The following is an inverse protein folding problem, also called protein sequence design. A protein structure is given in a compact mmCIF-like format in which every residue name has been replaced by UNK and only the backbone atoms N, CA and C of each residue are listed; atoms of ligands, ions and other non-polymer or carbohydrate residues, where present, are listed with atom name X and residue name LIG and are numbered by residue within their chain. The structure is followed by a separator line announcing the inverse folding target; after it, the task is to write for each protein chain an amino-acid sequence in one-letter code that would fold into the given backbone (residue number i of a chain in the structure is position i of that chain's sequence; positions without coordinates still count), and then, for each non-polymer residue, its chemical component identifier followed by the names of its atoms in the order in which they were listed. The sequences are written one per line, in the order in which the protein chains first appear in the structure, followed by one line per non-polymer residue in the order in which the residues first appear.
data_IF_153824156404
#
_entry.id   IF_153824156404
#
_cell.length_a   1.000
_cell.length_b   1.000
_cell.length_c   1.000
_cell.angle_alpha   90.00
_cell.angle_beta   90.00
_cell.angle_gamma   90.00
#
_symmetry.space_group_name_H-M   'P 1'
#
loop_
_entity.id
_entity.type
_entity.pdbx_description
1 polymer ?
#
# COMPACT_ATOMS: atom_id res chain seq x y z
N UNK A 1 30.36 36.57 -23.24
CA UNK A 1 29.66 36.33 -23.85
C UNK A 1 29.64 34.27 -23.90
N UNK A 2 29.68 33.54 -23.19
CA UNK A 2 29.85 32.19 -23.70
C UNK A 2 28.60 31.23 -23.27
N UNK A 3 28.05 30.89 -24.28
CA UNK A 3 26.88 30.04 -24.21
C UNK A 3 27.05 28.83 -24.08
N UNK A 4 27.09 28.06 -22.62
CA UNK A 4 26.90 26.76 -21.72
C UNK A 4 25.57 26.25 -21.91
N UNK A 5 25.59 25.62 -23.58
CA UNK A 5 24.62 24.78 -23.81
C UNK A 5 23.83 23.52 -22.83
N UNK A 6 23.25 23.16 -22.24
CA UNK A 6 23.44 22.42 -21.25
C UNK A 6 22.03 21.20 -22.03
N UNK A 7 22.95 20.12 -22.64
CA UNK A 7 22.21 19.14 -23.38
C UNK A 7 21.62 18.53 -22.46
N UNK A 8 20.28 18.60 -22.09
CA UNK A 8 18.88 17.63 -21.33
C UNK A 8 18.87 16.57 -22.19
N UNK A 9 19.11 15.00 -21.17
CA UNK A 9 18.88 14.26 -21.68
C UNK A 9 17.48 13.89 -22.24
N UNK A 10 17.25 13.00 -22.85
CA UNK A 10 15.97 12.95 -23.56
C UNK A 10 15.23 12.37 -22.45
N UNK A 11 13.30 12.43 -22.12
CA UNK A 11 12.80 11.61 -21.63
C UNK A 11 13.11 10.07 -21.52
N UNK A 12 12.54 9.55 -20.78
CA UNK A 12 12.33 8.06 -20.78
C UNK A 12 11.00 7.87 -22.15
N UNK A 13 10.67 6.89 -22.83
CA UNK A 13 9.80 6.52 -23.98
C UNK A 13 8.48 6.82 -23.36
N UNK A 14 7.39 7.05 -23.21
CA UNK A 14 5.97 6.97 -22.55
C UNK A 14 5.63 5.47 -23.24
N UNK A 15 5.36 4.20 -22.27
CA UNK A 15 5.03 3.06 -22.75
C UNK A 15 3.46 3.47 -23.63
N UNK A 16 3.41 3.18 -25.16
CA UNK A 16 1.91 2.89 -25.57
C UNK A 16 1.87 1.85 -24.92
N UNK A 17 0.34 1.92 -24.18
CA UNK A 17 -0.58 0.60 -24.34
C UNK A 17 -0.89 -0.25 -25.65
N UNK A 18 -0.16 -1.82 -25.28
CA UNK A 18 -0.50 -2.13 -26.75
C UNK A 18 -1.46 -3.16 -26.43
N UNK A 19 -2.39 -2.32 -27.57
CA UNK A 19 -3.69 -3.10 -28.12
C UNK A 19 -3.66 -4.74 -27.77
N UNK A 20 -3.46 -5.05 -27.26
CA UNK A 20 -4.27 -6.70 -27.42
C UNK A 20 -5.96 -7.03 -27.35
N UNK A 21 -5.84 -7.74 -28.68
CA UNK A 21 -6.80 -8.07 -29.40
C UNK A 21 -7.43 -9.14 -28.65
N UNK A 22 -8.25 -8.69 -27.64
CA UNK A 22 -9.13 -10.06 -27.01
C UNK A 22 -9.82 -10.87 -27.80
N UNK A 23 -9.67 -11.92 -28.08
CA UNK A 23 -10.37 -12.77 -28.91
C UNK A 23 -11.03 -13.37 -27.44
N UNK A 24 -12.44 -13.08 -27.59
CA UNK A 24 -13.69 -13.55 -26.52
C UNK A 24 -13.56 -14.98 -26.63
N UNK A 25 -13.36 -15.94 -25.82
CA UNK A 25 -13.58 -17.47 -25.14
C UNK A 25 -14.87 -17.67 -24.28
N UNK A 26 -15.82 -17.98 -24.62
CA UNK A 26 -17.12 -17.60 -24.04
C UNK A 26 -16.99 -19.12 -24.05
N UNK A 27 -16.94 -19.99 -22.94
CA UNK A 27 -16.45 -20.87 -21.66
C UNK A 27 -17.76 -21.07 -20.30
N UNK A 28 -19.16 -21.32 -21.14
CA UNK A 28 -19.75 -21.43 -19.91
C UNK A 28 -19.65 -23.02 -19.20
N UNK A 29 -19.07 -22.62 -17.87
CA UNK A 29 -18.93 -23.96 -17.11
C UNK A 29 -20.12 -22.99 -16.16
N UNK A 30 -21.65 -23.89 -15.79
CA UNK A 30 -22.81 -23.05 -15.38
C UNK A 30 -22.20 -24.34 -13.86
N UNK A 31 -21.76 -23.83 -12.65
CA UNK A 31 -22.03 -24.30 -11.32
C UNK A 31 -23.28 -23.70 -10.91
N UNK A 32 -23.90 -24.55 -10.67
CA UNK A 32 -25.47 -23.96 -10.28
C UNK A 32 -25.53 -24.11 -8.56
N UNK A 33 -25.25 -23.25 -8.07
CA UNK A 33 -25.06 -23.09 -6.17
C UNK A 33 -24.42 -22.21 -5.90
N UNK A 34 -24.30 -20.75 -5.85
CA UNK A 34 -24.27 -19.47 -5.98
C UNK A 34 -25.05 -18.51 -5.85
N UNK A 35 -25.95 -18.19 -4.46
CA UNK A 35 -26.89 -17.42 -4.12
C UNK A 35 -26.08 -16.96 -2.43
N UNK A 36 -24.92 -16.64 -2.62
CA UNK A 36 -24.35 -15.92 -1.51
C UNK A 36 -24.26 -14.73 -2.27
N UNK A 37 -24.64 -13.47 -1.01
CA UNK A 37 -24.87 -12.23 -1.55
C UNK A 37 -23.56 -11.79 -2.99
N UNK A 38 -24.11 -10.84 -3.65
CA UNK A 38 -23.34 -10.21 -3.80
C UNK A 38 -23.00 -8.75 -3.83
N UNK A 39 -22.06 -9.14 -2.04
CA UNK A 39 -21.68 -8.17 -2.02
C UNK A 39 -20.00 -8.10 -2.66
N UNK A 40 -19.81 -7.10 -3.47
CA UNK A 40 -18.92 -6.95 -4.63
C UNK A 40 -17.84 -7.18 -3.66
N UNK A 41 -17.04 -7.79 -4.20
CA UNK A 41 -15.40 -8.53 -3.39
C UNK A 41 -14.70 -7.44 -3.40
N UNK A 42 -14.99 -6.46 -2.55
CA UNK A 42 -13.92 -5.27 -2.61
C UNK A 42 -12.55 -5.33 -2.19
N UNK A 43 -11.69 -5.20 -3.04
CA UNK A 43 -10.03 -5.27 -2.59
C UNK A 43 -9.70 -4.18 -2.16
N UNK A 44 -8.79 -4.67 -1.50
CA UNK A 44 -8.09 -2.97 -0.96
C UNK A 44 -6.24 -2.79 -1.80
N UNK A 45 -5.80 -1.75 -1.71
CA UNK A 45 -4.27 -1.66 -1.74
C UNK A 45 -3.87 -1.96 -0.72
N UNK A 46 -2.67 -2.35 -0.43
CA UNK A 46 -1.57 -2.24 0.22
C UNK A 46 -0.57 -1.33 0.27
N UNK A 47 -0.21 -0.93 1.34
CA UNK A 47 0.77 0.02 1.25
C UNK A 47 1.91 -0.41 1.45
N UNK A 48 3.20 -0.15 0.19
CA UNK A 48 4.83 -0.59 0.42
C UNK A 48 5.54 0.31 0.92
N UNK A 49 6.74 0.03 1.43
CA UNK A 49 7.54 0.63 2.03
C UNK A 49 8.87 1.44 1.16
N UNK A 50 9.44 2.85 1.79
CA UNK A 50 10.89 2.68 1.43
C UNK A 50 11.83 2.52 2.40
N UNK A 51 12.29 1.72 1.47
CA UNK A 51 13.89 1.00 2.57
C UNK A 51 14.86 2.16 2.55
N UNK A 52 15.31 2.56 3.34
CA UNK A 52 16.80 2.98 3.40
C UNK A 52 17.98 2.30 2.99
N UNK A 53 18.61 2.50 2.10
CA UNK A 53 19.63 1.53 1.39
C UNK A 53 21.03 2.09 2.32
N UNK A 54 21.27 2.79 3.13
CA UNK A 54 21.93 2.88 3.63
C UNK A 54 21.83 2.18 5.55
N UNK A 55 20.94 2.65 5.52
CA UNK A 55 21.05 2.53 7.28
C UNK A 55 19.54 0.78 7.25
N UNK A 56 20.24 -0.47 7.36
CA UNK A 56 19.83 -1.62 7.20
C UNK A 56 18.75 -1.73 8.13
N UNK A 57 17.32 -1.79 7.24
CA UNK A 57 16.08 -2.21 8.40
C UNK A 57 15.03 -0.70 8.60
N UNK A 58 15.49 0.25 8.06
CA UNK A 58 14.76 1.54 8.51
C UNK A 58 13.75 1.27 7.23
N UNK A 59 12.74 1.71 7.69
CA UNK A 59 11.66 1.35 6.55
C UNK A 59 10.64 2.77 7.06
N UNK A 60 10.18 3.17 5.88
CA UNK A 60 8.80 3.93 6.24
C UNK A 60 7.82 3.74 5.07
N UNK A 61 6.58 4.05 5.61
CA UNK A 61 5.17 3.42 4.88
C UNK A 61 4.95 4.64 3.70
N UNK A 62 5.10 3.82 2.39
CA UNK A 62 4.91 5.06 1.32
C UNK A 62 3.51 4.68 0.41
N UNK A 63 2.42 4.88 -0.32
CA UNK A 63 1.92 4.83 -1.59
C UNK A 63 2.47 4.45 -2.32
N UNK A 64 3.13 4.96 -3.04
CA UNK A 64 3.91 4.54 -4.30
C UNK A 64 5.26 4.59 -4.78
N UNK A 65 6.37 4.42 -5.40
CA UNK A 65 7.47 4.26 -5.64
C UNK A 65 8.21 6.04 -5.78
N UNK A 66 7.18 6.61 -6.39
CA UNK A 66 7.69 8.21 -5.97
C UNK A 66 7.77 8.68 -5.50
N UNK A 67 7.01 8.04 -4.21
CA UNK A 67 7.29 8.72 -2.80
C UNK A 67 8.57 8.62 -1.99
N UNK A 68 8.94 7.58 -2.61
CA UNK A 68 11.09 7.24 -1.89
C UNK A 68 11.84 8.25 -2.38
N UNK A 69 12.35 8.53 -1.65
CA UNK A 69 13.97 9.10 -2.81
C UNK A 69 14.82 8.70 -3.35
N UNK A 70 14.98 8.48 -4.37
CA UNK A 70 15.37 7.75 -5.34
C UNK A 70 16.76 7.57 -5.23
N UNK A 71 16.86 5.96 -5.58
CA UNK A 71 18.12 5.62 -5.05
C UNK A 71 19.05 5.72 -6.20
N UNK A 72 20.32 6.94 -5.73
CA UNK A 72 22.03 7.33 -6.20
C UNK A 72 22.46 6.69 -5.66
N UNK A 73 23.97 6.25 -6.74
CA UNK A 73 25.48 6.44 -6.23
C UNK A 73 26.13 7.87 -6.33
N UNK A 74 26.72 7.65 -4.62
CA UNK A 74 27.29 9.20 -4.19
C UNK A 74 28.95 8.96 -5.33
N UNK A 75 29.07 9.76 -4.55
CA UNK A 75 31.22 9.88 -6.03
C UNK A 75 31.80 8.87 -5.48
N UNK A 76 31.38 8.20 -4.16
CA UNK A 76 32.43 6.92 -4.12
C UNK A 76 31.48 5.57 -4.61
N UNK A 77 30.95 5.94 -5.17
CA UNK A 77 29.67 4.12 -5.59
C UNK A 77 28.95 3.43 -4.84
N UNK A 78 28.84 4.36 -3.76
CA UNK A 78 27.80 3.86 -2.79
C UNK A 78 26.11 4.17 -3.15
N UNK A 79 25.47 2.93 -2.87
CA UNK A 79 24.05 3.70 -2.99
C UNK A 79 23.69 4.48 -2.06
N UNK A 80 22.71 5.06 -2.20
CA UNK A 80 22.23 6.28 -1.62
C UNK A 80 20.91 6.20 -1.83
N UNK A 81 20.09 6.80 -0.65
CA UNK A 81 18.35 7.26 -0.75
C UNK A 81 17.68 6.14 -0.30
N UNK A 82 16.61 5.89 -0.80
CA UNK A 82 15.47 4.96 -0.59
C UNK A 82 15.21 3.67 -1.68
N UNK A 83 14.71 2.92 -1.54
CA UNK A 83 14.41 1.61 -2.44
C UNK A 83 12.90 1.60 -1.68
N UNK A 84 12.25 2.03 -3.56
CA UNK A 84 10.92 1.48 -3.50
C UNK A 84 10.49 -0.24 -3.00
N UNK A 85 9.73 -0.55 -2.21
CA UNK A 85 9.25 -1.80 -1.72
C UNK A 85 7.53 -2.28 -1.89
N UNK A 86 7.08 -2.91 -2.77
CA UNK A 86 5.72 -3.11 -2.84
C UNK A 86 5.10 -3.83 -2.01
N UNK A 87 3.91 -3.89 -1.54
CA UNK A 87 3.44 -5.08 -0.47
C UNK A 87 3.78 -6.25 -0.82
N UNK A 88 3.51 -6.89 -1.78
CA UNK A 88 3.62 -8.02 -2.47
C UNK A 88 5.21 -8.36 -2.83
N UNK A 89 6.38 -7.20 -2.92
CA UNK A 89 7.23 -7.91 -2.90
C UNK A 89 8.24 -7.99 -1.11
N UNK A 90 7.58 -7.06 -0.04
CA UNK A 90 7.79 -7.73 1.28
C UNK A 90 7.24 -8.60 1.72
N UNK A 91 6.27 -9.52 0.95
CA UNK A 91 5.56 -10.61 1.57
C UNK A 91 6.00 -11.55 0.59
N UNK A 92 7.05 -11.86 -0.21
CA UNK A 92 7.30 -12.60 -1.11
C UNK A 92 8.68 -13.07 -0.25
N UNK A 93 9.53 -11.91 0.10
CA UNK A 93 10.81 -11.65 1.39
C UNK A 93 10.63 -11.97 3.06
N UNK A 94 9.46 -12.68 2.93
CA UNK A 94 9.16 -12.82 4.47
C UNK A 94 9.09 -11.69 5.48
N UNK A 95 8.63 -10.20 4.98
CA UNK A 95 9.00 -9.40 5.65
C UNK A 95 7.33 -8.87 6.14
N UNK A 96 6.93 -8.72 7.08
CA UNK A 96 5.17 -8.21 7.55
C UNK A 96 5.62 -7.00 7.08
N UNK A 97 4.82 -6.03 6.24
CA UNK A 97 4.70 -4.29 6.22
C UNK A 97 3.68 -4.02 7.31
N UNK A 98 4.31 -3.25 8.25
CA UNK A 98 3.30 -2.99 9.29
C UNK A 98 2.55 -1.71 8.46
N UNK A 99 2.46 -1.41 7.20
CA UNK A 99 2.28 0.06 6.72
C UNK A 99 0.33 -0.23 6.17
N UNK A 100 0.04 0.90 6.65
CA UNK A 100 -1.42 0.96 6.40
C UNK A 100 -1.59 2.31 6.40
N UNK A 101 -2.84 2.63 5.78
CA UNK A 101 -2.69 4.21 5.27
C UNK A 101 -2.97 5.27 6.01
N UNK A 102 -3.39 4.64 7.46
CA UNK A 102 -3.16 5.90 8.69
C UNK A 102 -1.34 6.18 9.22
N UNK A 103 -0.59 4.97 8.49
CA UNK A 103 0.29 5.54 8.82
C UNK A 103 1.47 5.89 7.73
N UNK A 104 0.72 5.68 6.60
CA UNK A 104 1.42 5.94 5.17
C UNK A 104 1.27 7.43 5.30
N UNK A 105 2.48 8.28 5.49
CA UNK A 105 2.47 10.20 5.36
C UNK A 105 2.39 10.22 3.64
N UNK A 106 1.77 11.39 3.15
CA UNK A 106 1.39 11.82 2.09
C UNK A 106 2.02 13.19 2.07
N UNK A 107 2.36 13.51 1.19
CA UNK A 107 2.95 14.78 0.65
C UNK A 107 2.06 16.05 0.36
N UNK A 108 2.57 17.51 0.25
CA UNK A 108 1.61 18.39 0.20
C UNK A 108 2.41 19.52 -0.62
N UNK A 109 0.94 19.79 -1.08
CA UNK A 109 1.41 21.69 -2.04
C UNK A 109 1.73 22.15 -1.54
N UNK A 110 2.68 23.01 -1.81
CA UNK A 110 3.10 24.52 -1.06
C UNK A 110 2.55 25.40 -1.35
N UNK A 111 1.63 26.45 -1.03
CA UNK A 111 1.34 27.84 -1.44
C UNK A 111 1.39 29.19 -0.55
N UNK A 112 2.12 30.13 -0.82
CA UNK A 112 1.90 31.65 -0.56
C UNK A 112 0.85 31.50 0.07
N UNK A 113 1.07 32.10 1.60
CA UNK A 113 0.26 32.57 2.38
C UNK A 113 -0.66 33.86 1.86
N UNK A 114 -1.39 34.32 1.81
CA UNK A 114 -2.01 35.66 1.94
C UNK A 114 -1.97 36.53 3.13
N UNK A 115 -2.09 36.07 4.14
CA UNK A 115 -1.46 36.60 5.82
C UNK A 115 -0.10 36.95 5.18
N UNK A 116 0.24 38.46 5.33
CA UNK A 116 1.58 38.94 5.41
C UNK A 116 2.03 38.78 7.15
N UNK A 117 2.68 38.03 7.64
CA UNK A 117 2.95 38.20 8.52
C UNK A 117 3.63 39.67 9.06
N UNK A 118 3.31 39.68 10.02
CA UNK A 118 3.63 41.73 10.79
C UNK A 118 5.22 41.65 10.32
N UNK A 119 5.88 40.43 10.55
CA UNK A 119 7.73 40.55 10.22
C UNK A 119 7.72 40.46 8.88
N UNK A 120 7.33 40.47 8.09
CA UNK A 120 7.38 40.34 6.90
C UNK A 120 7.93 39.28 6.20
N UNK A 121 7.92 38.14 6.78
CA UNK A 121 8.12 36.42 6.78
C UNK A 121 6.62 36.03 5.88
N UNK A 122 7.83 35.31 4.42
CA UNK A 122 6.20 34.82 3.57
C UNK A 122 5.82 33.80 4.63
N UNK A 123 4.99 33.79 4.99
CA UNK A 123 4.59 32.15 5.45
C UNK A 123 3.65 31.66 4.32
N UNK A 124 3.74 29.91 4.80
CA UNK A 124 3.80 29.10 3.26
C UNK A 124 2.79 28.09 3.47
N UNK A 125 1.52 27.57 3.07
CA UNK A 125 0.67 27.25 3.36
C UNK A 125 1.03 25.60 2.92
N UNK A 126 0.74 25.00 3.44
CA UNK A 126 0.84 23.10 3.32
C UNK A 126 -0.48 22.77 3.32
N UNK A 127 -0.85 22.09 1.61
CA UNK A 127 -1.97 21.22 1.87
C UNK A 127 -1.52 19.91 1.56
N UNK A 128 -2.21 19.15 2.22
CA UNK A 128 -1.81 17.73 1.90
C UNK A 128 -2.58 17.35 0.66
N UNK A 129 -1.80 16.54 -0.16
CA UNK A 129 -1.86 16.31 -1.61
C UNK A 129 -1.48 14.79 -1.99
N UNK A 130 -2.09 13.54 -2.38
CA UNK A 130 -1.52 12.48 -2.42
C UNK A 130 -0.84 12.01 -3.60
N UNK A 131 -0.46 13.16 -5.10
CA UNK A 131 -0.03 13.52 -6.36
C UNK A 131 0.63 14.85 -6.30
N UNK A 132 1.86 14.98 -7.13
CA UNK A 132 1.76 16.46 -7.84
C UNK A 132 1.52 16.63 -8.72
N UNK A 133 0.11 15.93 -9.26
CA UNK A 133 -0.69 15.93 -9.75
C UNK A 133 -2.25 16.53 -9.00
N UNK A 134 -2.29 16.52 -8.03
CA UNK A 134 -3.17 17.08 -7.39
C UNK A 134 -2.84 18.35 -6.91
N UNK A 135 -1.57 19.12 -6.94
CA UNK A 135 -1.42 20.27 -6.58
C UNK A 135 -1.99 21.12 -7.77
N UNK A 136 -3.29 22.15 -7.52
CA UNK A 136 -3.81 23.41 -8.37
C UNK A 136 -2.61 23.60 -9.22
N UNK A 137 -2.86 24.56 -10.16
CA UNK A 137 -2.26 25.33 -10.12
C UNK A 137 -2.70 26.78 -10.39
N UNK A 138 -2.06 27.19 -9.15
CA UNK A 138 -2.63 28.18 -9.05
C UNK A 138 -2.05 29.80 -9.73
N UNK A 139 -2.91 30.09 -10.74
CA UNK A 139 -2.51 30.88 -11.82
C UNK A 139 -1.15 30.40 -13.01
N UNK A 140 -1.74 28.70 -13.05
CA UNK A 140 -1.00 28.13 -14.47
C UNK A 140 0.38 27.34 -13.45
N UNK A 141 0.92 27.64 -12.19
CA UNK A 141 1.86 27.20 -11.52
C UNK A 141 2.15 26.73 -10.64
N UNK A 142 2.78 25.56 -9.96
CA UNK A 142 2.65 24.58 -8.77
C UNK A 142 4.10 25.07 -7.90
N UNK A 143 4.12 26.13 -7.11
CA UNK A 143 4.96 26.22 -6.83
C UNK A 143 6.41 25.19 -6.32
N UNK A 144 5.26 24.29 -5.21
CA UNK A 144 6.73 23.23 -5.27
C UNK A 144 5.77 21.91 -4.64
N UNK A 145 5.78 20.79 -5.14
CA UNK A 145 5.30 19.58 -4.31
C UNK A 145 6.57 19.22 -2.97
N UNK A 146 5.73 18.51 -1.91
CA UNK A 146 6.79 18.23 -1.16
C UNK A 146 6.49 16.57 -0.52
N UNK A 147 7.36 15.96 -0.82
CA UNK A 147 6.59 14.54 -0.63
C UNK A 147 6.81 14.21 0.82
N UNK A 148 7.84 14.88 1.70
CA UNK A 148 7.88 14.42 3.34
C UNK A 148 7.88 15.68 3.80
N UNK A 149 6.89 15.55 4.08
CA UNK A 149 6.38 17.05 5.66
C UNK A 149 7.31 16.53 6.50
N UNK A 150 7.83 18.23 7.05
CA UNK A 150 8.39 18.05 8.64
C UNK A 150 7.47 17.75 9.78
N UNK A 151 7.78 16.56 10.62
CA UNK A 151 7.16 15.67 11.26
C UNK A 151 6.98 16.75 12.52
N UNK A 152 8.18 17.86 12.47
CA UNK A 152 8.07 18.84 14.12
C UNK A 152 6.28 19.72 14.19
N UNK A 153 5.82 19.64 13.01
CA UNK A 153 4.65 20.57 13.41
C UNK A 153 3.45 19.16 12.94
N UNK A 154 2.72 19.70 14.50
CA UNK A 154 1.70 18.68 14.67
C UNK A 154 0.70 18.45 14.04
N UNK A 155 0.16 19.69 13.65
CA UNK A 155 -1.02 20.19 13.22
C UNK A 155 -0.89 20.30 11.17
N UNK A 156 0.60 19.52 10.80
CA UNK A 156 0.62 19.34 9.13
C UNK A 156 0.73 17.97 9.19
N UNK A 157 0.54 16.56 9.79
CA UNK A 157 0.46 15.49 9.51
C UNK A 157 -0.26 15.12 8.45
N UNK A 158 -0.08 15.35 7.25
CA UNK A 158 -0.64 14.52 6.11
C UNK A 158 -0.44 12.70 6.24
N UNK A 159 -1.70 12.20 5.91
CA UNK A 159 -1.61 10.88 6.28
C UNK A 159 -3.06 10.72 4.89
N UNK A 160 -3.05 9.15 4.13
CA UNK A 160 -3.64 8.83 3.44
C UNK A 160 -5.31 8.34 3.67
N UNK A 161 -5.10 7.82 4.93
CA UNK A 161 -6.52 7.78 6.24
C UNK A 161 -6.61 9.24 6.29
N UNK A 162 -6.35 10.19 6.21
CA UNK A 162 -6.33 11.71 7.03
C UNK A 162 -7.89 11.99 6.04
N UNK A 163 -9.14 12.13 6.90
CA UNK A 163 -10.31 12.31 6.84
C UNK A 163 -10.33 13.70 7.10
N UNK A 164 -11.07 14.59 6.17
CA UNK A 164 -11.81 15.93 6.29
C UNK A 164 -12.31 15.69 7.81
N UNK A 165 -12.11 16.72 9.03
CA UNK A 165 -12.96 16.82 10.12
C UNK A 165 -13.81 17.83 9.67
N UNK A 166 -13.55 19.18 8.76
CA UNK A 166 -13.94 19.76 8.73
C UNK A 166 -14.95 19.87 7.30
N UNK A 167 -16.67 20.04 7.29
CA UNK A 167 -17.57 20.16 6.01
C UNK A 167 -16.60 21.20 4.79
N UNK A 168 -15.94 21.78 4.93
CA UNK A 168 -15.48 23.08 3.97
C UNK A 168 -14.15 22.82 3.24
N UNK A 169 -13.28 21.77 3.74
CA UNK A 169 -12.25 21.86 3.07
C UNK A 169 -12.33 21.06 1.65
N UNK A 170 -11.81 20.92 0.57
CA UNK A 170 -11.71 19.96 -0.51
C UNK A 170 -11.66 18.62 -0.03
N UNK A 171 -12.03 17.74 -1.23
CA UNK A 171 -11.06 16.51 -1.08
C UNK A 171 -9.54 16.16 -1.10
N UNK A 172 -8.92 15.38 -0.33
CA UNK A 172 -7.82 14.61 -0.84
C UNK A 172 -7.15 14.44 -2.50
N UNK A 173 -8.52 13.59 -2.68
CA UNK A 173 -8.50 12.93 -3.69
C UNK A 173 -9.49 13.71 -4.83
N UNK A 174 -8.98 13.65 -6.47
CA UNK A 174 -9.65 13.97 -7.21
C UNK A 174 -10.50 12.84 -7.99
N UNK A 175 -11.47 13.42 -8.73
CA UNK A 175 -12.34 12.31 -9.60
C UNK A 175 -12.22 12.22 -10.82
N UNK A 176 -12.80 11.33 -11.73
CA UNK A 176 -12.72 10.67 -12.79
C UNK A 176 -14.46 11.19 -13.17
N UNK A 177 -14.91 11.99 -14.16
CA UNK A 177 -15.88 12.28 -14.35
C UNK A 177 -15.95 11.71 -16.16
N UNK A 178 -17.20 11.13 -16.86
CA UNK A 178 -17.45 10.25 -17.76
C UNK A 178 -17.52 11.79 -19.08
N UNK A 179 -16.73 12.01 -19.90
CA UNK A 179 -17.28 12.89 -20.56
C UNK A 179 -18.57 12.81 -21.46
N UNK A 180 -19.47 14.04 -21.37
CA UNK A 180 -20.59 13.79 -21.43
C UNK A 180 -21.44 12.92 -22.20
N UNK A 181 -21.72 11.96 -22.94
CA UNK A 181 -22.73 11.61 -23.66
C UNK A 181 -23.87 12.20 -23.30
N UNK A 182 -24.86 13.06 -23.97
CA UNK A 182 -26.12 13.95 -23.42
C UNK A 182 -26.63 13.23 -22.25
N UNK A 183 -26.55 13.21 -21.50
CA UNK A 183 -27.49 13.10 -20.01
C UNK A 183 -28.63 11.85 -19.96
N UNK A 184 -27.84 10.87 -19.76
CA UNK A 184 -29.07 10.02 -18.75
C UNK A 184 -28.03 10.33 -17.51
N UNK A 185 -29.10 10.40 -16.80
CA UNK A 185 -29.68 11.03 -15.12
C UNK A 185 -28.62 9.68 -14.30
N UNK A 186 -27.80 9.12 -14.50
CA UNK A 186 -27.23 7.97 -13.56
C UNK A 186 -26.34 8.38 -13.02
N UNK A 187 -25.83 8.63 -11.43
CA UNK A 187 -24.79 8.50 -10.39
C UNK A 187 -23.61 7.98 -10.80
N UNK A 188 -23.69 6.88 -12.08
CA UNK A 188 -22.94 5.73 -12.31
C UNK A 188 -21.22 6.46 -13.03
N UNK A 189 -21.39 7.74 -13.59
CA UNK A 189 -20.81 8.27 -14.54
C UNK A 189 -19.56 9.13 -14.04
N UNK A 190 -19.38 9.41 -12.38
CA UNK A 190 -17.93 9.48 -11.44
C UNK A 190 -17.57 8.35 -10.57
N UNK A 191 -16.35 8.68 -10.90
CA UNK A 191 -15.67 8.05 -9.27
C UNK A 191 -14.45 9.04 -9.10
N UNK A 192 -13.59 8.66 -7.80
CA UNK A 192 -13.09 8.99 -6.87
C UNK A 192 -11.47 8.49 -7.41
N UNK A 193 -10.64 9.36 -7.92
CA UNK A 193 -9.57 8.58 -7.98
C UNK A 193 -7.94 8.99 -7.78
N UNK A 194 -7.22 8.15 -7.58
CA UNK A 194 -5.60 9.14 -6.83
C UNK A 194 -5.20 10.24 -7.64
N UNK A 195 -5.05 9.59 -9.21
CA UNK A 195 -4.42 10.63 -10.34
C UNK A 195 -5.52 10.60 -11.42
N UNK A 196 -4.82 11.97 -12.29
CA UNK A 196 -4.73 12.32 -13.62
C UNK A 196 -5.03 11.02 -14.20
N UNK A 197 -4.09 10.00 -14.11
CA UNK A 197 -3.65 8.62 -15.18
C UNK A 197 -4.76 7.43 -15.34
N UNK A 198 -5.62 7.80 -13.99
CA UNK A 198 -6.35 6.73 -13.49
C UNK A 198 -7.62 7.09 -14.02
N UNK A 199 -7.62 8.27 -15.04
CA UNK A 199 -8.68 8.71 -16.14
C UNK A 199 -8.99 7.80 -16.78
N UNK A 200 -9.05 6.66 -17.09
CA UNK A 200 -9.39 5.96 -18.65
C UNK A 200 -9.90 6.80 -19.57
N UNK A 201 -9.67 6.74 -20.95
CA UNK A 201 -10.18 7.16 -22.29
C UNK A 201 -11.29 7.06 -22.31
N UNK A 202 -12.71 8.36 -22.39
CA UNK A 202 -13.73 8.56 -21.75
C UNK A 202 -14.06 9.54 -20.90
N UNK A 203 -13.17 9.65 -20.04
CA UNK A 203 -13.26 10.19 -18.34
C UNK A 203 -12.33 11.55 -18.36
N UNK A 204 -13.01 12.38 -17.68
CA UNK A 204 -12.43 13.99 -17.61
C UNK A 204 -11.60 13.64 -16.26
N UNK A 205 -10.46 13.82 -15.63
CA UNK A 205 -10.22 14.22 -14.73
C UNK A 205 -10.43 15.80 -14.00
N UNK A 206 -11.05 15.52 -12.39
CA UNK A 206 -11.33 16.80 -11.83
C UNK A 206 -10.56 16.69 -10.46
N UNK A 207 -10.00 17.80 -10.07
CA UNK A 207 -9.46 18.11 -9.37
C UNK A 207 -9.53 18.25 -8.20
N UNK A 208 -9.16 17.79 -6.56
CA UNK A 208 -9.49 17.80 -5.47
C UNK A 208 -10.44 18.59 -5.40
N UNK A 209 -10.37 19.92 -5.74
CA UNK A 209 -11.68 21.16 -5.53
C UNK A 209 -12.50 21.35 -6.47
N UNK A 210 -12.76 20.42 -7.93
CA UNK A 210 -13.60 20.77 -8.56
C UNK A 210 -14.71 19.85 -7.93
N UNK A 211 -14.12 18.94 -7.38
CA UNK A 211 -15.23 17.65 -6.81
C UNK A 211 -16.43 18.54 -5.98
N UNK A 212 -17.96 17.71 -6.47
CA UNK A 212 -18.78 18.02 -6.05
C UNK A 212 -19.22 18.06 -4.93
N UNK A 213 -19.53 18.61 -4.12
CA UNK A 213 -19.91 18.49 -2.68
C UNK A 213 -20.51 17.12 -1.92
N UNK A 214 -21.61 16.79 -3.16
CA UNK A 214 -22.46 15.79 -2.87
C UNK A 214 -21.31 13.92 -2.93
N UNK A 215 -20.22 13.94 -3.44
CA UNK A 215 -19.34 13.39 -3.85
C UNK A 215 -18.10 13.76 -3.03
N UNK A 216 -18.13 12.49 -1.85
CA UNK A 216 -16.71 12.48 -0.86
C UNK A 216 -16.01 11.36 -1.40
N UNK A 217 -14.60 11.69 -1.92
CA UNK A 217 -13.49 11.20 -2.65
C UNK A 217 -12.85 11.45 -1.31
N UNK A 218 -12.88 10.47 -0.09
CA UNK A 218 -11.88 9.85 0.42
C UNK A 218 -11.25 8.56 0.08
N UNK A 219 -10.19 8.14 1.05
CA UNK A 219 -9.46 6.97 0.29
C UNK A 219 -9.80 5.51 0.32
N UNK A 220 -11.49 5.51 0.76
CA UNK A 220 -12.33 4.27 0.72
C UNK A 220 -12.56 4.20 -0.54
N UNK A 221 -13.11 5.22 -1.07
CA UNK A 221 -14.08 5.92 -2.31
C UNK A 221 -13.05 5.28 -3.62
N UNK A 222 -11.75 6.15 -3.38
CA UNK A 222 -10.94 5.62 -4.60
C UNK A 222 -10.71 4.75 -4.93
N UNK A 223 -10.71 4.68 -6.20
CA UNK A 223 -10.10 3.27 -7.49
C UNK A 223 -9.13 3.22 -7.48
N UNK A 224 -8.90 2.38 -7.55
CA UNK A 224 -6.95 1.81 -7.86
C UNK A 224 -7.39 0.72 -8.70
N UNK A 225 -6.18 0.48 -10.00
CA UNK A 225 -6.19 -0.23 -10.65
C UNK A 225 -5.43 -1.76 -9.70
N UNK A 226 -4.67 -2.86 -10.34
CA UNK A 226 -4.50 -4.53 -10.44
C UNK A 226 -3.84 -4.96 -11.17
N UNK A 227 -2.45 -5.71 -10.62
CA UNK A 227 -1.61 -6.42 -10.65
C UNK A 227 -2.53 -7.48 -11.50
N UNK A 228 -2.59 -8.34 -12.84
CA UNK A 228 -3.05 -9.22 -13.78
C UNK A 228 -1.89 -10.05 -14.23
N UNK A 229 -1.90 -11.51 -13.90
CA UNK A 229 -0.80 -12.01 -14.41
C UNK A 229 -1.62 -13.42 -14.91
N UNK A 230 -1.21 -13.93 -16.41
CA UNK A 230 -2.04 -15.47 -16.29
C UNK A 230 -3.45 -15.20 -16.89
N UNK A 231 -4.37 -14.18 -17.24
CA UNK A 231 -5.37 -13.95 -17.38
C UNK A 231 -5.91 -13.62 -16.11
N UNK A 232 -5.45 -13.77 -15.01
CA UNK A 232 -5.70 -13.71 -13.64
C UNK A 232 -5.92 -12.14 -12.48
N UNK A 233 -6.54 -11.77 -11.88
CA UNK A 233 -6.65 -11.04 -10.72
C UNK A 233 -5.28 -11.42 -9.49
N UNK A 234 -4.75 -10.36 -9.30
CA UNK A 234 -3.22 -11.01 -8.41
C UNK A 234 -3.69 -10.07 -7.08
N UNK A 235 -3.88 -8.90 -7.28
CA UNK A 235 -3.83 -8.38 -6.03
C UNK A 235 -4.03 -6.16 -6.76
N UNK A 236 -4.19 -5.68 -5.92
CA UNK A 236 -4.58 -4.04 -5.95
C UNK A 236 -3.48 -3.31 -5.92
N UNK A 237 -3.02 -2.44 -7.38
CA UNK A 237 -1.90 -1.62 -7.42
C UNK A 237 -2.38 -0.63 -7.69
N UNK A 238 -1.13 0.70 -6.84
CA UNK A 238 -1.36 1.38 -7.29
C UNK A 238 -1.27 2.57 -8.28
N UNK A 239 0.38 1.98 -8.87
CA UNK A 239 0.79 2.38 -10.01
C UNK A 239 1.28 0.41 -10.71
N UNK A 240 1.95 1.42 -11.88
CA UNK A 240 2.30 -0.41 -12.47
C UNK A 240 4.05 -1.02 -11.61
N UNK A 241 4.44 0.16 -10.90
CA UNK A 241 5.59 -0.06 -10.65
C UNK A 241 5.23 -0.76 -8.96
N UNK A 242 3.96 -1.45 -8.82
CA UNK A 242 3.79 -2.01 -7.51
C UNK A 242 3.46 -3.74 -8.06
N UNK A 243 3.48 -3.86 -9.70
CA UNK A 243 3.37 -5.33 -10.15
C UNK A 243 4.71 -5.85 -10.48
N UNK A 244 5.10 -7.15 -10.55
CA UNK A 244 6.09 -7.82 -10.65
C UNK A 244 6.21 -7.84 -12.03
N UNK A 245 7.95 -8.27 -12.63
CA UNK A 245 7.98 -7.81 -13.92
C UNK A 245 7.15 -8.55 -14.81
N UNK A 246 6.60 -9.80 -14.61
CA UNK A 246 5.57 -10.84 -15.11
C UNK A 246 4.08 -10.38 -15.11
N UNK A 247 3.63 -9.29 -14.57
CA UNK A 247 2.37 -8.92 -13.91
C UNK A 247 2.15 -7.69 -14.80
N UNK A 248 0.75 -7.32 -15.05
CA UNK A 248 0.65 -6.04 -15.73
C UNK A 248 -0.37 -5.06 -15.34
N UNK A 249 -0.14 -4.17 -14.99
CA UNK A 249 -0.97 -3.46 -14.62
C UNK A 249 -2.27 -2.79 -15.23
N UNK A 250 -3.72 -3.14 -14.88
CA UNK A 250 -4.87 -2.37 -15.54
C UNK A 250 -5.74 -1.77 -14.63
N UNK A 251 -5.80 -0.23 -15.13
CA UNK A 251 -6.68 0.23 -14.86
C UNK A 251 -7.80 0.27 -13.95
N UNK A 252 -8.44 1.63 -13.08
CA UNK A 252 -9.50 0.80 -12.06
C UNK A 252 -10.76 0.26 -13.10
N UNK A 253 -11.43 1.14 -14.15
CA UNK A 253 -12.57 1.07 -14.78
C UNK A 253 -12.15 -0.76 -16.01
N UNK A 254 -11.29 -0.72 -16.46
CA UNK A 254 -10.63 -1.85 -17.31
C UNK A 254 -10.74 -2.97 -16.26
N UNK A 255 -10.13 -3.05 -15.10
CA UNK A 255 -9.95 -3.82 -14.39
C UNK A 255 -11.30 -4.80 -13.99
N UNK A 256 -12.25 -3.56 -13.63
CA UNK A 256 -13.49 -4.14 -12.90
C UNK A 256 -14.41 -4.66 -14.87
N UNK A 257 -14.75 -3.66 -15.50
CA UNK A 257 -15.31 -4.43 -16.78
C UNK A 257 -14.65 -5.97 -16.72
N UNK A 258 -13.33 -6.14 -16.70
CA UNK A 258 -12.55 -7.20 -17.70
C UNK A 258 -12.86 -8.56 -16.35
N UNK A 259 -12.04 -8.28 -15.18
CA UNK A 259 -12.45 -9.35 -13.99
C UNK A 259 -13.42 -8.87 -13.48
N UNK A 260 -14.52 -7.77 -13.65
CA UNK A 260 -15.00 -8.54 -11.87
C UNK A 260 -15.02 -7.76 -10.72
N UNK A 261 -13.64 -7.08 -10.88
CA UNK A 261 -13.13 -6.81 -9.52
C UNK A 261 -12.92 -5.26 -9.72
N UNK A 262 -13.17 -4.91 -8.16
CA UNK A 262 -12.89 -3.25 -7.70
C UNK A 262 -11.58 -3.23 -6.84
N UNK A 263 -10.50 -2.83 -7.30
CA UNK A 263 -9.94 -2.16 -6.21
C UNK A 263 -10.01 -0.82 -5.30
N UNK A 264 -9.37 -0.84 -4.47
CA UNK A 264 -9.61 0.83 -3.40
C UNK A 264 -8.61 1.10 -2.90
N UNK A 265 -8.14 2.12 -2.31
CA UNK A 265 -7.12 2.02 -1.98
C UNK A 265 -7.03 2.44 -0.73
N UNK A 266 -8.29 2.85 0.45
CA UNK A 266 -7.97 2.19 2.35
C UNK A 266 -9.23 1.14 2.11
N UNK A 267 -8.78 0.67 3.36
CA UNK A 267 -9.79 -0.23 3.88
C UNK A 267 -10.65 0.35 4.67
N UNK A 268 -12.08 0.05 5.17
CA UNK A 268 -12.77 0.97 5.93
C UNK A 268 -12.05 0.51 7.29
N UNK A 269 -11.88 1.40 8.14
CA UNK A 269 -11.45 1.06 9.49
C UNK A 269 -12.65 0.95 10.02
N UNK A 270 -12.89 -0.26 10.71
CA UNK A 270 -14.28 -0.67 11.49
C UNK A 270 -13.90 -0.08 12.99
N UNK A 271 -14.17 1.48 12.62
CA UNK A 271 -14.80 2.32 14.20
C UNK A 271 -15.60 1.02 14.82
N UNK A 272 -14.97 0.48 15.56
CA UNK A 272 -15.83 -0.14 16.62
C UNK A 272 -16.94 0.79 17.57
N UNK A 273 -17.66 1.23 17.20
CA UNK A 273 -18.60 2.15 17.91
C UNK A 273 -19.25 1.56 18.85
N UNK A 274 -18.43 0.96 20.42
CA UNK A 274 -19.38 -0.03 21.32
C UNK A 274 -20.08 1.15 21.79
N UNK A 275 -21.32 0.39 21.26
CA UNK A 275 -22.94 1.18 21.89
C UNK A 275 -22.67 0.97 23.33
N UNK A 276 -21.92 1.01 23.96
CA UNK A 276 -22.10 1.73 25.46
C UNK A 276 -23.11 2.89 25.52
N UNK A 277 -24.26 2.45 25.46
CA UNK A 277 -25.37 3.61 25.14
C UNK A 277 -25.35 4.48 26.59
N UNK A 278 -25.17 5.61 26.47
CA UNK A 278 -25.22 6.48 27.34
C UNK A 278 -26.58 6.41 28.11
N UNK A 279 -26.55 5.06 28.52
CA UNK A 279 -27.98 5.05 29.39
C UNK A 279 -27.05 6.17 30.90
N UNK A 280 -27.65 7.59 31.05
CA UNK A 280 -27.55 8.17 32.55
C UNK A 280 -28.44 7.52 33.47
N UNK A 281 -27.78 6.70 33.95
CA UNK A 281 -28.23 6.01 35.69
C UNK A 281 -27.31 6.71 36.61
N UNK A 282 -27.44 7.46 37.03
CA UNK A 282 -27.21 7.74 38.68
C UNK A 282 -27.41 6.59 39.41
N UNK A 283 -26.56 6.03 39.63
CA UNK A 283 -26.08 5.33 41.23
C UNK A 283 -25.03 5.20 41.33
N UNK A 284 -24.66 5.72 42.26
CA UNK A 284 -23.29 5.69 43.61
C UNK A 284 -23.26 4.49 44.08
N UNK A 285 -22.37 3.23 44.13
CA UNK A 285 -21.94 2.12 44.75
C UNK A 285 -20.92 1.17 44.56
N UNK A 286 -20.09 1.34 45.13
CA UNK A 286 -19.03 0.57 44.83
C UNK A 286 -18.99 -1.33 45.28
N UNK A 287 -18.10 -2.05 44.23
CA UNK A 287 -17.60 -2.64 44.77
C UNK A 287 -16.23 -3.38 43.47
N UNK A 288 -15.50 -4.02 43.36
CA UNK A 288 -14.67 -4.37 42.81
C UNK A 288 -14.54 -6.02 42.37
N UNK A 289 -14.58 -6.86 40.84
CA UNK A 289 -15.15 -8.15 41.07
C UNK A 289 -14.30 -8.13 38.95
N UNK A 290 -13.16 -7.69 38.83
CA UNK A 290 -12.88 -8.42 37.42
C UNK A 290 -11.07 -8.67 37.41
N UNK A 291 -10.80 -9.73 38.53
CA UNK A 291 -9.25 -9.93 38.51
C UNK A 291 -9.11 -11.35 38.82
N UNK A 292 -10.22 -12.15 38.30
CA UNK A 292 -9.98 -13.79 38.11
C UNK A 292 -9.98 -14.57 36.98
N UNK A 293 -9.49 -13.40 35.64
CA UNK A 293 -9.51 -14.42 34.42
C UNK A 293 -8.03 -14.57 34.05
N UNK A 294 -6.47 -14.11 34.68
CA UNK A 294 -5.84 -14.11 33.91
C UNK A 294 -4.48 -14.48 35.03
N UNK A 295 -5.04 -15.56 35.90
CA UNK A 295 -3.78 -16.29 37.16
C UNK A 295 -4.30 -17.58 36.47
N UNK A 296 -5.31 -18.62 35.70
CA UNK A 296 -5.12 -19.40 34.96
C UNK A 296 -4.34 -19.49 34.35
N UNK A 297 -4.39 -18.67 33.63
CA UNK A 297 -3.48 -19.03 32.34
C UNK A 297 -1.50 -18.88 32.71
N UNK A 298 -1.04 -17.80 33.45
CA UNK A 298 -0.23 -18.23 34.27
C UNK A 298 0.31 -19.61 34.64
N UNK A 299 -0.28 -19.88 35.33
CA UNK A 299 -0.60 -21.53 35.90
C UNK A 299 -0.31 -21.94 34.95
N UNK A 300 -1.31 -22.31 33.88
CA UNK A 300 -1.06 -23.62 32.71
C UNK A 300 0.25 -23.86 32.48
N UNK A 301 0.77 -22.11 31.61
CA UNK A 301 1.98 -21.95 31.03
C UNK A 301 3.34 -23.00 32.10
N UNK A 302 3.60 -22.50 33.17
CA UNK A 302 4.45 -23.18 34.02
C UNK A 302 4.55 -24.54 34.11
N UNK A 303 3.18 -25.18 34.48
CA UNK A 303 2.58 -26.70 33.96
C UNK A 303 3.23 -27.06 32.82
N UNK A 304 3.13 -26.96 31.88
CA UNK A 304 3.67 -26.62 30.66
C UNK A 304 5.24 -27.20 30.52
N UNK A 305 5.60 -25.67 31.19
CA UNK A 305 7.36 -25.85 30.61
C UNK A 305 7.64 -26.77 32.01
N UNK A 306 7.23 -27.10 32.67
CA UNK A 306 7.99 -27.75 33.74
C UNK A 306 7.58 -29.33 33.38
N UNK A 307 6.68 -30.07 32.26
CA UNK A 307 6.50 -31.35 31.80
C UNK A 307 7.33 -31.09 30.48
N UNK A 308 7.78 -29.79 29.95
CA UNK A 308 8.33 -29.95 28.52
C UNK A 308 10.10 -30.15 29.46
N UNK A 309 10.66 -29.77 30.53
CA UNK A 309 11.38 -29.55 31.29
C UNK A 309 12.04 -31.34 31.83
N UNK A 310 10.90 -32.21 31.75
CA UNK A 310 11.30 -33.50 32.75
C UNK A 310 11.23 -34.26 31.65
N UNK A 311 10.54 -33.76 29.83
CA UNK A 311 10.75 -34.26 28.86
C UNK A 311 11.82 -34.71 28.65
N UNK A 312 12.77 -33.18 28.47
CA UNK A 312 13.68 -33.06 28.01
C UNK A 312 14.85 -33.80 28.89
N UNK A 313 14.59 -33.68 30.07
CA UNK A 313 16.01 -34.27 31.07
C UNK A 313 15.40 -36.30 30.63
N UNK A 314 14.27 -36.72 30.37
CA UNK A 314 14.29 -37.74 30.15
C UNK A 314 14.72 -38.22 28.79
N UNK A 315 14.94 -37.48 27.88
CA UNK A 315 15.10 -37.78 26.38
C UNK A 315 16.74 -37.60 26.18
N UNK A 316 17.32 -36.58 27.35
CA UNK A 316 18.61 -36.38 27.60
C UNK A 316 19.43 -37.83 27.99
N UNK A 317 18.85 -38.10 29.03
CA UNK A 317 19.13 -39.55 29.78
C UNK A 317 18.91 -40.36 28.72
N UNK A 318 17.89 -41.10 28.14
CA UNK A 318 18.24 -41.77 26.81
C UNK A 318 19.28 -41.69 25.78
N UNK A 319 19.59 -40.47 25.40
CA UNK A 319 20.30 -40.56 24.20
C UNK A 319 22.05 -40.49 24.91
N UNK A 320 22.29 -40.53 26.14
CA UNK A 320 23.49 -41.36 27.08
C UNK A 320 23.62 -42.31 27.23
N UNK A 321 22.42 -43.35 26.98
CA UNK A 321 22.53 -44.57 27.24
C UNK A 321 22.57 -45.79 25.64
N UNK A 322 22.97 -44.32 24.17
CA UNK A 322 23.00 -45.74 23.14
C UNK A 322 24.44 -44.98 22.65
N UNK A 323 25.38 -45.03 22.74
CA UNK A 323 26.87 -44.67 22.69
C UNK A 323 27.10 -46.06 22.74
N UNK A 324 26.22 -47.51 22.04
CA UNK A 324 26.45 -48.28 21.55
C UNK A 324 26.90 -48.68 20.36
N UNK A 325 28.19 -48.84 20.24
CA UNK A 325 29.00 -49.63 18.60
C UNK A 325 28.79 -48.62 17.48
N UNK A 326 29.14 -47.78 16.77
CA UNK A 326 29.19 -47.65 15.45
C UNK A 326 30.37 -47.47 14.94
N UNK A 327 31.39 -48.24 15.72
CA UNK A 327 32.91 -47.96 15.37
C UNK A 327 33.13 -49.38 14.29
N UNK A 328 32.29 -50.55 13.96
CA UNK A 328 31.88 -51.35 12.93
C UNK A 328 31.48 -51.80 11.71
N UNK A 329 31.16 -50.52 11.02
CA UNK A 329 30.42 -50.65 9.96
C UNK A 329 31.13 -49.54 8.65
N UNK A 330 32.52 -49.10 8.65
CA UNK A 330 33.19 -49.02 7.66
C UNK A 330 33.83 -49.24 6.99
N UNK A 331 33.78 -50.66 6.75
CA UNK A 331 34.45 -51.46 5.68
C UNK A 331 34.04 -50.81 4.20
N UNK A 332 34.74 -49.87 3.71
CA UNK A 332 33.88 -49.70 2.38
C UNK A 332 35.18 -50.29 1.16
N UNK A 333 34.23 -50.89 0.26
CA UNK A 333 35.57 -51.57 -1.20
C UNK A 333 35.88 -50.61 -2.22
N UNK A 334 37.09 -50.23 -1.76
CA UNK A 334 38.12 -49.31 -3.40
C UNK A 334 37.66 -50.54 -4.34
N UNK A 335 36.98 -49.91 -5.63
CA UNK A 335 36.90 -50.00 -6.65
C UNK A 335 37.19 -48.71 -7.93
N UNK A 336 38.77 -48.84 -8.24
CA UNK A 336 39.21 -48.48 -9.80
C UNK A 336 38.02 -48.60 -10.40
N UNK A 337 37.65 -47.86 -11.50
CA UNK A 337 38.00 -47.84 -12.58
C UNK A 337 37.32 -46.53 -13.37
N UNK A 338 38.16 -45.76 -14.43
CA UNK A 338 38.18 -45.37 -15.71
C UNK A 338 36.71 -45.24 -16.21
N UNK A 339 36.82 -44.08 -16.72
CA UNK A 339 36.81 -43.83 -17.96
C UNK A 339 36.45 -42.64 -18.58
N UNK A 340 37.71 -41.96 -19.68
CA UNK A 340 37.73 -40.99 -20.11
C UNK A 340 36.89 -40.86 -21.29
N UNK A 341 35.77 -39.64 -21.53
CA UNK A 341 35.64 -39.43 -23.36
C UNK A 341 35.57 -37.78 -22.80
N UNK A 342 36.48 -37.57 -23.85
CA UNK A 342 36.49 -36.34 -24.67
C UNK A 342 35.25 -36.69 -25.49
N UNK A 343 34.47 -35.16 -25.91
CA UNK A 343 33.99 -34.58 -27.19
C UNK A 343 33.75 -33.54 -27.07
#
# INVERSE_FOLDING_TARGET
VSDSTTSLAPPPPCYKPIQSNLMASTDRSRSSGDRILRDGHHHYAEMGACENVEKTHERRCAIQASDCEPTKLDEDNNLKGEKWSSHYTLRERGISSSCSCERTSIGACIEPSNNVTASGDEEWVYRCAPHQDSCQLYEGEPFSFVSNLPTTNTDTSCTCASQKESSNLPTLYGACKKDAVPATNTTEDTFCAYSPNDCETGYVWQPPVSVESNHSCDCRNVRIGGCVGDAKFLHCAITADDCSWDHNYVPPVSLEQTFGTQCRLCKPSIKWTNNTGSGSSSSSGATPARKAGITFVAVGCIALLAVLVLVFKRVRRYSSAKEIDFASILEAPSQDSLEEVTL
#
